data_IF_884610061979
#
_entry.id   IF_884610061979
#
_cell.length_a   1.000
_cell.length_b   1.000
_cell.length_c   1.000
_cell.angle_alpha   90.00
_cell.angle_beta   90.00
_cell.angle_gamma   90.00
#
_symmetry.space_group_name_H-M   'P 1'
#
loop_
_entity.id
_entity.type
_entity.pdbx_description
1 polymer ?
#
# COMPACT_ATOMS: atom_id res chain seq x y z
N UNK A 1 3.51 1.52 7.47
CA UNK A 1 4.25 2.80 7.26
C UNK A 1 3.62 4.17 7.75
N UNK A 2 3.72 5.02 8.27
CA UNK A 2 3.35 6.12 7.92
C UNK A 2 4.18 7.30 7.01
N UNK A 3 3.61 8.02 5.91
CA UNK A 3 4.42 8.59 4.76
C UNK A 3 4.85 10.34 4.94
N UNK A 4 5.56 10.40 4.31
CA UNK A 4 5.54 12.56 4.56
C UNK A 4 5.95 12.70 3.89
N UNK A 5 5.68 14.19 3.15
CA UNK A 5 5.53 14.64 1.70
C UNK A 5 6.19 16.01 1.84
N UNK A 6 6.78 16.51 0.85
CA UNK A 6 6.90 18.08 1.42
C UNK A 6 5.83 19.15 1.24
N UNK A 7 5.01 18.57 0.70
CA UNK A 7 3.67 19.45 0.49
C UNK A 7 2.44 18.62 1.56
N UNK A 8 2.22 19.61 2.22
CA UNK A 8 1.06 19.16 3.49
C UNK A 8 -0.69 18.86 2.54
N UNK A 9 -0.60 19.33 1.55
CA UNK A 9 -1.90 18.98 0.85
C UNK A 9 -2.25 17.08 0.46
N UNK A 10 -0.57 16.62 0.14
CA UNK A 10 -0.31 15.05 0.26
C UNK A 10 -1.16 14.73 0.99
N UNK A 11 -2.11 13.49 0.64
CA UNK A 11 -3.02 12.79 1.51
C UNK A 11 -3.36 11.22 1.27
N UNK A 12 -3.83 10.76 2.14
CA UNK A 12 -4.75 9.29 1.89
C UNK A 12 -3.27 8.21 2.12
N UNK A 13 -4.13 7.14 2.20
CA UNK A 13 -3.53 5.77 2.00
C UNK A 13 -2.81 5.08 0.62
N UNK A 14 -2.07 4.36 0.30
CA UNK A 14 -0.89 3.75 -0.81
C UNK A 14 -0.52 2.54 -0.11
N UNK A 15 -0.60 1.69 -0.76
CA UNK A 15 0.06 0.08 -0.59
C UNK A 15 0.96 -0.03 -1.83
N UNK A 16 2.17 -0.50 -1.73
CA UNK A 16 2.91 -0.87 -2.58
C UNK A 16 3.36 -1.94 -2.97
N UNK A 17 3.03 -2.76 -3.91
CA UNK A 17 2.93 -4.12 -3.94
C UNK A 17 4.30 -4.46 -4.95
N UNK A 18 4.40 -5.70 -4.49
CA UNK A 18 5.55 -6.29 -5.38
C UNK A 18 5.30 -6.74 -6.93
N UNK A 19 6.57 -5.50 -7.33
CA UNK A 19 6.60 -5.00 -8.89
C UNK A 19 6.00 -6.46 -10.18
N UNK A 20 5.43 -6.42 -11.05
CA UNK A 20 5.41 -7.43 -12.03
C UNK A 20 6.24 -7.85 -12.53
N UNK A 21 7.63 -7.92 -12.31
CA UNK A 21 9.27 -8.39 -12.43
C UNK A 21 9.27 -9.63 -11.62
N UNK A 22 8.30 -9.40 -10.18
CA UNK A 22 8.80 -10.49 -8.93
C UNK A 22 7.92 -11.68 -8.92
N UNK A 23 8.29 -12.73 -8.91
CA UNK A 23 7.22 -14.05 -8.89
C UNK A 23 6.04 -13.81 -7.99
N UNK A 24 6.31 -13.20 -6.82
CA UNK A 24 5.27 -12.24 -5.89
C UNK A 24 4.39 -11.27 -6.69
N UNK A 25 3.88 -10.74 -7.15
CA UNK A 25 3.62 -9.77 -8.18
C UNK A 25 1.97 -10.41 -7.80
N UNK A 26 1.70 -10.87 -8.40
CA UNK A 26 -0.18 -11.09 -8.61
C UNK A 26 -1.18 -11.20 -7.20
N UNK A 27 -0.04 -11.95 -6.27
CA UNK A 27 -0.74 -12.34 -5.13
C UNK A 27 -0.68 -11.14 -4.61
N UNK A 28 1.02 -10.34 -4.35
CA UNK A 28 1.25 -8.76 -3.66
C UNK A 28 -0.09 -7.61 -3.97
N UNK A 29 -0.59 -8.03 -5.46
CA UNK A 29 -1.94 -6.95 -5.48
C UNK A 29 -2.83 -7.55 -4.99
N UNK A 30 -3.27 -8.68 -5.18
CA UNK A 30 -4.52 -9.01 -4.61
C UNK A 30 -4.53 -8.91 -2.82
N UNK A 31 -3.87 -9.26 -2.04
CA UNK A 31 -3.70 -8.67 -1.17
C UNK A 31 -3.87 -7.41 -1.03
N UNK A 32 -2.74 -6.69 -1.57
CA UNK A 32 -2.87 -4.83 -1.35
C UNK A 32 -4.15 -4.97 -1.54
N UNK A 33 -5.08 -5.11 -2.42
CA UNK A 33 -6.54 -4.16 -3.05
C UNK A 33 -7.38 -4.95 -1.62
N UNK A 34 -6.92 -6.22 -0.92
CA UNK A 34 -8.24 -6.66 0.24
C UNK A 34 -7.59 -5.48 1.29
N UNK A 35 -6.41 -5.37 1.68
CA UNK A 35 -6.02 -4.13 2.30
C UNK A 35 -6.55 -2.94 2.31
N UNK A 36 -6.23 -2.48 1.15
CA UNK A 36 -6.62 -1.05 0.60
C UNK A 36 -8.71 -0.85 0.60
N UNK A 37 -9.04 -1.72 0.17
CA UNK A 37 -10.42 -1.67 0.10
C UNK A 37 -11.03 -2.29 1.65
N UNK A 38 -10.39 -2.60 2.62
CA UNK A 38 -11.02 -2.50 3.88
C UNK A 38 -10.08 -1.23 4.70
N UNK A 39 -9.55 -0.36 4.82
CA UNK A 39 -9.39 0.69 5.50
C UNK A 39 -9.88 1.62 4.87
N UNK A 40 -10.28 1.53 3.49
CA UNK A 40 -11.14 2.88 2.81
C UNK A 40 -12.81 2.16 3.48
N UNK A 41 -13.42 1.34 3.68
CA UNK A 41 -14.40 0.60 4.29
C UNK A 41 -14.63 1.05 5.34
N UNK A 42 -13.78 0.68 6.32
CA UNK A 42 -13.94 0.38 7.40
C UNK A 42 -13.46 1.48 8.79
N UNK A 43 -12.50 2.52 7.80
CA UNK A 43 -11.64 3.65 8.12
C UNK A 43 -11.89 4.27 7.93
N UNK A 44 -12.77 4.83 6.41
CA UNK A 44 -13.09 5.78 5.84
C UNK A 44 -11.57 6.60 4.90
N UNK A 45 -10.62 6.19 5.18
CA UNK A 45 -9.26 6.62 4.50
C UNK A 45 -9.75 6.93 2.85
N UNK A 46 -9.26 7.68 2.42
CA UNK A 46 -9.08 8.16 1.03
C UNK A 46 -8.29 7.23 0.08
N UNK A 47 -8.17 6.79 -0.84
CA UNK A 47 -6.80 5.73 -1.42
C UNK A 47 -6.29 6.89 -1.99
N UNK A 48 -4.97 6.29 -2.55
CA UNK A 48 -4.60 7.25 -3.84
C UNK A 48 -4.44 6.37 -5.31
N UNK A 49 -4.20 6.88 -5.87
CA UNK A 49 -3.98 6.80 -7.68
C UNK A 49 -5.76 6.12 -7.62
N UNK A 50 -5.93 4.96 -8.23
CA UNK A 50 -6.90 4.46 -8.90
C UNK A 50 -7.47 3.45 -7.43
N UNK A 51 -6.71 2.16 -7.13
CA UNK A 51 -7.57 1.56 -5.96
C UNK A 51 -7.01 1.50 -4.84
N UNK A 52 -5.63 2.48 -4.46
CA UNK A 52 -4.36 2.06 -3.54
C UNK A 52 -3.60 0.94 -3.79
N UNK A 53 -3.18 0.99 -4.57
CA UNK A 53 -2.36 -0.32 -4.66
C UNK A 53 -1.66 0.38 -6.17
N UNK A 54 -0.32 0.42 -5.66
CA UNK A 54 0.66 0.70 -7.02
C UNK A 54 2.05 0.43 -6.53
N UNK A 55 2.93 0.39 -7.78
CA UNK A 55 4.71 -0.22 -7.63
C UNK A 55 5.31 1.47 -7.57
N UNK A 56 6.49 1.15 -6.93
CA UNK A 56 7.43 1.70 -6.77
C UNK A 56 8.41 1.24 -7.24
N UNK A 57 9.06 1.97 -8.09
CA UNK A 57 10.23 2.03 -8.71
C UNK A 57 11.68 3.18 -8.38
N UNK A 58 12.89 2.68 -8.25
CA UNK A 58 14.07 3.49 -8.41
C UNK A 58 14.59 3.02 -9.50
N UNK A 59 14.72 4.38 -10.40
CA UNK A 59 15.64 4.91 -11.27
C UNK A 59 17.21 4.84 -11.64
N UNK A 60 17.91 4.55 -12.59
CA UNK A 60 19.13 4.99 -12.96
C UNK A 60 19.54 6.12 -11.72
N UNK A 61 19.21 6.76 -11.72
CA UNK A 61 19.29 8.25 -10.76
C UNK A 61 19.00 8.01 -9.42
N UNK A 62 18.26 6.72 -8.94
CA UNK A 62 17.81 6.64 -7.59
C UNK A 62 16.62 7.17 -7.40
N UNK A 63 16.12 8.30 -8.48
CA UNK A 63 14.40 8.72 -8.65
C UNK A 63 13.64 7.84 -8.32
N UNK A 64 12.80 8.28 -7.22
CA UNK A 64 11.37 7.16 -7.15
C UNK A 64 10.33 7.76 -8.40
N UNK A 65 10.11 6.30 -8.61
CA UNK A 65 9.02 6.41 -9.99
C UNK A 65 7.83 5.83 -9.36
N UNK A 66 6.52 5.96 -9.26
CA UNK A 66 5.59 5.49 -8.92
C UNK A 66 4.59 5.29 -10.44
N UNK A 67 3.84 3.44 -10.14
CA UNK A 67 2.91 3.36 -11.23
C UNK A 67 1.87 2.94 -10.76
N UNK A 68 0.67 2.67 -11.33
CA UNK A 68 -0.49 1.81 -10.97
C UNK A 68 -0.48 0.59 -10.46
N UNK A 69 -0.84 -0.14 -9.95
CA UNK A 69 -1.28 -1.40 -9.98
C UNK A 69 -1.56 -1.76 -11.32
N UNK A 70 -2.46 -1.32 -12.01
CA UNK A 70 -2.79 -1.54 -13.46
C UNK A 70 -2.35 -1.58 -14.67
N UNK A 71 -0.85 -0.38 -14.27
CA UNK A 71 0.18 -0.66 -15.62
C UNK A 71 1.39 -2.00 -15.70
N UNK A 72 0.45 -2.49 -16.82
CA UNK A 72 1.60 -3.56 -17.07
C UNK A 72 2.85 -3.39 -18.00
N UNK A 73 3.35 -2.04 -18.50
CA UNK A 73 4.76 -2.01 -18.86
C UNK A 73 5.59 -2.58 -18.17
N UNK A 74 6.73 -3.16 -18.91
CA UNK A 74 7.66 -3.91 -18.42
C UNK A 74 8.76 -2.65 -17.96
N UNK A 75 8.97 -3.05 -16.73
CA UNK A 75 10.32 -2.14 -15.64
C UNK A 75 10.64 -3.85 -14.52
N UNK A 76 11.71 -3.55 -14.81
CA UNK A 76 13.07 -4.08 -14.14
C UNK A 76 13.72 -3.33 -13.21
N UNK A 77 13.35 -2.24 -13.10
CA UNK A 77 13.92 -1.30 -11.68
C UNK A 77 13.98 -1.86 -10.28
N UNK A 78 15.14 -1.86 -9.34
CA UNK A 78 14.82 -2.23 -8.07
C UNK A 78 13.42 -1.42 -7.61
N UNK A 79 12.83 -2.35 -6.37
CA UNK A 79 11.97 -1.75 -5.54
C UNK A 79 12.37 -1.27 -4.09
N UNK A 80 11.54 -1.33 -3.44
CA UNK A 80 11.78 -1.36 -1.85
C UNK A 80 12.24 -3.20 -1.61
N UNK A 81 13.27 -3.03 -0.40
CA UNK A 81 14.12 -4.23 -0.34
C UNK A 81 12.66 -5.51 0.43
N UNK A 82 12.70 -4.82 1.09
CA UNK A 82 11.23 -5.56 1.87
C UNK A 82 10.34 -6.37 0.54
N UNK A 83 10.22 -5.64 -0.79
CA UNK A 83 9.48 -6.46 -1.66
C UNK A 83 10.27 -7.16 -2.47
N UNK A 84 11.58 -6.24 -2.93
CA UNK A 84 12.45 -7.36 -3.52
C UNK A 84 13.06 -8.99 -3.06
N UNK A 85 13.19 -8.50 -1.93
CA UNK A 85 14.03 -9.47 -1.38
C UNK A 85 12.60 -10.96 -0.61
N UNK A 86 11.51 -10.68 -0.91
CA UNK A 86 10.52 -10.99 -0.21
C UNK A 86 10.25 -12.83 -1.12
N UNK A 87 10.23 -13.97 -0.56
CA UNK A 87 9.86 -14.67 -1.31
C UNK A 87 8.18 -15.22 -1.48
N UNK A 88 7.71 -14.15 -0.87
CA UNK A 88 6.22 -14.84 -0.30
C UNK A 88 5.51 -13.38 -0.42
N UNK A 89 3.80 -13.18 -1.03
CA UNK A 89 3.15 -12.17 -1.14
C UNK A 89 3.91 -11.12 0.12
N UNK A 90 3.87 -9.99 -0.71
CA UNK A 90 4.41 -9.10 0.26
C UNK A 90 3.94 -7.63 -0.39
N UNK A 91 3.66 -6.49 0.70
CA UNK A 91 3.37 -5.40 0.68
C UNK A 91 4.05 -4.73 2.01
N UNK A 92 3.92 -3.11 1.27
CA UNK A 92 4.10 -1.81 2.17
C UNK A 92 3.11 -1.18 1.95
N UNK A 93 2.70 -1.06 3.22
CA UNK A 93 1.31 0.09 3.34
C UNK A 93 2.03 1.22 4.03
N UNK A 94 1.24 2.77 3.66
CA UNK A 94 1.24 4.24 3.82
C UNK A 94 0.30 4.23 4.74
N UNK A 95 -0.56 4.45 5.78
CA UNK A 95 -0.99 4.17 6.12
C UNK A 95 -1.90 5.67 6.33
N UNK A 96 -1.28 6.92 5.55
CA UNK A 96 -1.16 8.30 5.32
C UNK A 96 0.17 8.81 5.61
N UNK A 97 0.12 10.35 5.42
CA UNK A 97 0.93 11.58 5.50
C UNK A 97 0.89 11.98 6.94
N UNK A 98 2.34 11.96 7.81
CA UNK A 98 2.37 12.65 8.88
C UNK A 98 2.19 14.24 8.39
N UNK A 99 2.48 14.31 7.18
CA UNK A 99 2.51 16.00 7.20
C UNK A 99 1.51 16.79 6.66
N UNK A 100 0.23 15.81 6.43
CA UNK A 100 -1.39 16.41 6.29
C UNK A 100 -1.87 16.28 7.77
N UNK A 101 -2.72 17.53 8.24
CA UNK A 101 -2.89 17.60 9.24
C UNK A 101 -4.18 16.77 9.54
N UNK A 102 -5.20 15.92 8.67
CA UNK A 102 -6.61 15.40 8.34
C UNK A 102 -5.61 13.77 8.23
N UNK A 103 -4.75 13.38 7.92
CA UNK A 103 -4.44 12.21 7.94
C UNK A 103 -3.86 11.57 9.08
N UNK A 104 -2.77 12.81 9.83
CA UNK A 104 -2.36 13.07 11.13
C UNK A 104 -2.91 12.74 12.20
N UNK A 105 -3.87 13.68 11.95
CA UNK A 105 -5.36 13.39 13.21
C UNK A 105 -5.74 11.99 13.48
N UNK A 106 -6.03 11.36 11.82
CA UNK A 106 -6.91 10.02 12.11
C UNK A 106 -5.50 8.95 12.62
N UNK A 107 -4.33 8.91 12.30
CA UNK A 107 -3.24 7.89 12.49
C UNK A 107 -2.76 8.07 14.18
N UNK A 108 -2.70 9.32 14.51
CA UNK A 108 -2.42 9.65 16.35
C UNK A 108 -4.12 9.57 17.28
N UNK A 109 -4.92 9.17 16.72
CA UNK A 109 -6.09 8.86 17.46
C UNK A 109 -5.59 7.31 18.82
N UNK A 110 -6.14 7.65 19.66
CA UNK A 110 -6.16 7.21 20.51
C UNK A 110 -6.24 4.94 20.66
N UNK A 111 -7.11 5.19 19.62
CA UNK A 111 -7.83 3.53 18.87
C UNK A 111 -7.31 3.63 17.61
N UNK A 112 -6.09 4.20 17.41
CA UNK A 112 -6.06 4.26 15.61
C UNK A 112 -5.29 2.78 15.72
N UNK A 113 -4.54 2.46 16.50
CA UNK A 113 -3.79 1.13 16.29
C UNK A 113 -4.23 -0.14 16.27
N UNK A 114 -5.06 -0.21 17.25
CA UNK A 114 -6.16 -1.12 17.67
C UNK A 114 -6.97 -1.35 16.14
N UNK A 115 -7.21 -0.45 15.91
CA UNK A 115 -8.50 -0.46 14.86
C UNK A 115 -7.36 -0.89 13.22
N UNK A 116 -6.34 -0.68 12.87
CA UNK A 116 -5.99 -0.84 11.67
C UNK A 116 -5.22 -2.37 12.54
N UNK A 117 -4.89 -2.48 13.10
CA UNK A 117 -4.28 -3.64 13.80
C UNK A 117 -5.93 -5.07 13.55
N UNK A 118 -6.68 -4.77 13.68
CA UNK A 118 -8.21 -5.58 13.26
C UNK A 118 -8.27 -5.32 11.81
N UNK A 119 -7.99 -4.27 11.25
CA UNK A 119 -8.34 -4.43 9.23
C UNK A 119 -7.05 -5.34 9.44
N UNK A 120 -6.18 -5.56 9.35
CA UNK A 120 -4.94 -6.85 9.06
C UNK A 120 -5.02 -7.56 9.35
N UNK A 121 -5.38 -7.93 10.61
CA UNK A 121 -6.50 -8.92 10.25
C UNK A 121 -6.60 -9.75 10.31
N UNK A 122 -8.24 -9.11 9.86
CA UNK A 122 -9.04 -9.74 8.62
C UNK A 122 -8.80 -9.69 7.40
N UNK A 123 -7.90 -8.58 6.90
CA UNK A 123 -7.54 -8.81 5.77
C UNK A 123 -6.58 -10.45 5.19
N UNK A 124 -5.47 -10.46 6.41
CA UNK A 124 -5.27 -11.90 6.29
C UNK A 124 -5.65 -13.27 6.44
N UNK A 125 -6.72 -13.16 6.86
CA UNK A 125 -7.77 -14.37 7.54
C UNK A 125 -8.62 -14.52 5.79
N UNK A 126 -9.16 -13.26 5.48
CA UNK A 126 -9.53 -13.18 4.29
C UNK A 126 -8.65 -13.49 2.86
N UNK A 127 -7.67 -13.04 3.00
CA UNK A 127 -6.81 -13.94 2.45
C UNK A 127 -5.93 -15.10 1.60
N UNK A 128 -5.54 -16.02 2.87
CA UNK A 128 -5.48 -16.80 3.04
C UNK A 128 -7.00 -17.82 2.88
N UNK A 129 -8.32 -17.37 3.04
CA UNK A 129 -9.28 -17.67 2.68
C UNK A 129 -9.75 -17.68 1.05
N UNK A 130 -8.98 -17.79 0.35
CA UNK A 130 -8.77 -17.30 -1.21
C UNK A 130 -9.90 -16.15 -1.84
N UNK A 131 -9.93 -15.36 -0.49
CA UNK A 131 -11.00 -14.19 -1.00
C UNK A 131 -10.28 -13.28 -1.85
N UNK A 132 -11.19 -12.37 -2.99
CA UNK A 132 -11.13 -11.12 -3.92
C UNK A 132 -11.87 -10.07 -3.26
N UNK A 133 -11.28 -9.36 -3.61
CA UNK A 133 -11.74 -7.67 -3.09
C UNK A 133 -13.36 -7.65 -4.72
N UNK A 134 -14.51 -7.72 -4.39
CA UNK A 134 -15.95 -7.93 -5.10
C UNK A 134 -15.90 -6.40 -5.56
#
# INVERSE_FOLDING_TARGET
HLNCDASTATHGLECYAAPPHLAANAESVRFGRLVTAAFRDELGLTLRGQDGVRYLYFDANDARVIAESSDTAPRTDPTFTVLEDCACPAVLVEEGFISNAADREMVCRDDACERAAEVYYQCIVRFFAGEVEQ
#
